data_IF_507392262691
#
_entry.id   IF_507392262691
#
_cell.length_a   1.000
_cell.length_b   1.000
_cell.length_c   1.000
_cell.angle_alpha   90.00
_cell.angle_beta   90.00
_cell.angle_gamma   90.00
#
_symmetry.space_group_name_H-M   'P 1'
#
loop_
_entity.id
_entity.type
_entity.pdbx_description
1 polymer ?
#
# COMPACT_ATOMS: atom_id res chain seq x y z
N UNK A 1 -24.65 45.44 26.34
CA UNK A 1 -24.16 44.88 24.04
C UNK A 1 -22.85 45.15 24.22
N UNK A 2 -22.53 44.51 24.81
CA UNK A 2 -20.79 44.00 24.88
C UNK A 2 -20.24 43.28 23.29
N UNK A 3 -19.66 43.93 22.47
CA UNK A 3 -18.70 43.27 21.18
C UNK A 3 -17.51 43.10 21.62
N UNK A 4 -17.73 41.08 22.19
CA UNK A 4 -16.53 40.60 22.28
C UNK A 4 -15.41 40.54 20.94
N UNK A 5 -14.62 41.35 20.99
CA UNK A 5 -13.62 41.59 20.22
C UNK A 5 -12.75 39.85 20.28
N UNK A 6 -12.85 39.00 19.32
CA UNK A 6 -11.92 38.00 19.08
C UNK A 6 -10.60 38.31 19.07
N UNK A 7 -9.94 37.29 19.82
CA UNK A 7 -8.40 37.92 19.56
C UNK A 7 -7.87 37.32 18.50
N UNK A 8 -6.70 38.29 18.04
CA UNK A 8 -6.14 37.89 16.56
C UNK A 8 -5.89 36.35 16.59
N UNK A 9 -4.97 35.76 17.44
CA UNK A 9 -4.48 35.03 17.54
C UNK A 9 -5.14 33.82 17.42
N UNK A 10 -6.97 33.78 17.81
CA UNK A 10 -7.61 32.95 17.62
C UNK A 10 -7.38 32.18 16.05
N UNK A 11 -7.68 33.66 15.05
CA UNK A 11 -7.60 33.25 13.58
C UNK A 11 -6.34 33.17 13.11
N UNK A 12 -5.47 33.41 13.64
CA UNK A 12 -4.50 32.83 12.98
C UNK A 12 -4.18 31.48 13.02
N UNK A 13 -4.42 31.06 14.24
CA UNK A 13 -4.39 29.21 14.50
C UNK A 13 -4.81 28.51 13.71
N UNK A 14 -6.42 29.05 13.56
CA UNK A 14 -7.70 28.22 12.52
C UNK A 14 -6.88 28.52 11.27
N UNK A 15 -6.38 29.65 10.69
CA UNK A 15 -5.60 29.85 9.56
C UNK A 15 -4.48 28.85 8.90
N UNK A 16 -3.65 28.38 9.80
CA UNK A 16 -2.68 27.82 10.07
C UNK A 16 -2.87 26.23 10.10
N UNK A 17 -4.19 25.55 10.67
CA UNK A 17 -4.52 24.63 10.39
C UNK A 17 -5.46 24.40 9.02
N UNK A 18 -5.83 25.05 8.78
CA UNK A 18 -6.48 25.09 7.08
C UNK A 18 -5.50 24.52 6.85
N UNK A 19 -4.64 25.66 6.73
CA UNK A 19 -3.47 24.92 5.47
C UNK A 19 -2.61 24.01 5.86
N UNK A 20 -2.68 23.76 7.03
CA UNK A 20 -1.97 22.57 6.94
C UNK A 20 -2.55 21.33 6.79
N UNK A 21 -3.75 21.46 6.97
CA UNK A 21 -4.84 20.37 6.10
C UNK A 21 -4.58 20.26 4.76
N UNK A 22 -5.10 21.25 4.27
CA UNK A 22 -5.20 21.65 2.78
C UNK A 22 -4.01 21.13 1.84
N UNK A 23 -2.76 21.37 2.38
CA UNK A 23 -1.46 21.18 2.29
C UNK A 23 -1.06 19.39 2.13
N UNK A 24 -1.42 18.92 3.21
CA UNK A 24 -1.87 17.34 3.37
C UNK A 24 -2.67 16.87 2.81
N UNK A 25 -4.19 17.28 2.47
CA UNK A 25 -4.89 16.48 1.42
C UNK A 25 -3.91 16.30 0.02
N UNK A 26 -3.83 17.97 -0.41
CA UNK A 26 -3.36 18.01 -1.92
C UNK A 26 -2.46 16.60 -1.90
N UNK A 27 -1.09 17.03 -0.88
CA UNK A 27 -0.35 15.86 -1.22
C UNK A 27 -0.57 14.98 -1.21
N UNK A 28 -1.40 14.38 -0.38
CA UNK A 28 -1.82 12.75 -0.66
C UNK A 28 -2.68 12.82 -2.13
N UNK A 29 -3.82 13.50 -1.88
CA UNK A 29 -4.03 13.59 -3.46
C UNK A 29 -3.16 13.35 -4.87
N UNK A 30 -2.32 14.29 -4.90
CA UNK A 30 -1.54 14.39 -5.65
C UNK A 30 -0.79 13.01 -6.17
N UNK A 31 0.11 12.52 -4.66
CA UNK A 31 0.60 10.92 -4.84
C UNK A 31 -0.70 9.97 -5.20
N UNK A 32 -1.53 10.29 -4.88
CA UNK A 32 -2.11 9.06 -4.93
C UNK A 32 -2.38 9.38 -6.86
N UNK A 33 -2.89 10.08 -7.34
CA UNK A 33 -3.17 10.57 -8.72
C UNK A 33 -1.47 9.82 -9.33
N UNK A 34 -0.62 10.33 -8.95
CA UNK A 34 0.51 9.92 -9.77
C UNK A 34 0.83 8.57 -9.37
N UNK A 35 0.35 7.63 -8.53
CA UNK A 35 0.53 6.22 -8.21
C UNK A 35 -0.69 5.34 -9.19
N UNK A 36 -1.63 6.01 -9.44
CA UNK A 36 -2.73 5.35 -10.19
C UNK A 36 -2.17 5.59 -11.63
N UNK A 37 -0.85 6.87 -12.15
CA UNK A 37 -1.12 6.71 -13.79
C UNK A 37 0.06 5.91 -14.20
N UNK A 38 1.14 5.73 -12.66
CA UNK A 38 2.09 4.94 -12.76
C UNK A 38 1.75 3.38 -13.00
N UNK A 39 0.77 3.25 -12.59
CA UNK A 39 -0.19 1.70 -12.27
C UNK A 39 -0.73 0.96 -13.34
N UNK A 40 -1.15 2.45 -13.96
CA UNK A 40 -2.12 2.36 -15.32
C UNK A 40 -0.77 2.29 -16.52
N UNK A 41 0.43 3.03 -16.37
CA UNK A 41 0.83 2.69 -17.54
C UNK A 41 1.76 1.29 -17.70
N UNK A 42 2.12 0.86 -15.70
CA UNK A 42 2.76 -0.42 -15.52
C UNK A 42 1.64 -1.94 -16.69
N UNK A 43 0.32 -1.73 -16.23
CA UNK A 43 -0.53 -2.53 -16.52
C UNK A 43 -0.57 -2.69 -18.09
N UNK A 44 -0.74 -1.19 -18.52
CA UNK A 44 -0.44 -1.09 -20.59
C UNK A 44 0.97 -2.11 -20.74
N UNK A 45 2.18 -1.56 -20.13
CA UNK A 45 2.82 -2.22 -20.59
C UNK A 45 2.93 -4.35 -20.50
N UNK A 46 2.74 -4.81 -19.26
CA UNK A 46 2.20 -5.84 -19.19
C UNK A 46 1.45 -6.57 -19.76
N UNK A 47 0.40 -5.67 -20.53
CA UNK A 47 -1.20 -5.86 -21.45
C UNK A 47 -0.38 -6.54 -22.44
N UNK A 48 0.87 -5.06 -23.34
CA UNK A 48 0.83 -5.01 -24.78
C UNK A 48 2.33 -5.31 -25.31
N UNK A 49 3.22 -4.90 -23.84
CA UNK A 49 4.76 -5.53 -24.06
C UNK A 49 4.81 -6.80 -24.71
N UNK A 50 5.65 -6.96 -25.29
CA UNK A 50 6.46 -7.92 -25.86
C UNK A 50 7.09 -8.95 -25.33
N UNK A 51 8.03 -8.17 -24.10
CA UNK A 51 8.75 -8.79 -22.87
C UNK A 51 8.15 -8.42 -21.86
N UNK A 52 8.44 -9.35 -20.49
CA UNK A 52 7.84 -9.35 -19.32
C UNK A 52 8.84 -9.65 -18.30
N UNK A 53 9.26 -8.81 -17.40
CA UNK A 53 10.53 -8.87 -16.42
C UNK A 53 9.67 -10.31 -15.27
N UNK A 54 9.55 -10.85 -14.96
CA UNK A 54 9.95 -11.88 -13.57
C UNK A 54 10.77 -11.26 -12.51
N UNK A 55 10.56 -10.41 -11.56
CA UNK A 55 11.30 -9.94 -10.55
C UNK A 55 11.95 -10.67 -9.93
N UNK A 56 13.08 -11.21 -9.15
CA UNK A 56 12.95 -11.99 -7.45
C UNK A 56 12.52 -13.54 -7.93
N UNK A 57 12.71 -14.26 -8.52
CA UNK A 57 11.96 -15.39 -9.34
C UNK A 57 12.57 -16.13 -8.15
N UNK A 58 12.53 -17.27 -7.52
CA UNK A 58 13.60 -18.00 -6.47
C UNK A 58 13.94 -19.21 -7.07
N UNK A 59 15.05 -19.94 -7.16
CA UNK A 59 15.44 -20.96 -7.92
C UNK A 59 15.70 -22.13 -6.92
N UNK A 60 15.24 -23.08 -7.27
CA UNK A 60 15.42 -24.20 -6.91
C UNK A 60 16.95 -25.18 -5.85
N UNK A 61 17.97 -24.36 -6.94
CA UNK A 61 19.02 -24.64 -6.41
C UNK A 61 20.17 -23.04 -6.26
N UNK A 62 20.47 -22.80 -5.24
CA UNK A 62 21.40 -21.88 -5.18
C UNK A 62 22.67 -21.65 -6.63
N UNK A 63 22.78 -20.22 -7.05
CA UNK A 63 23.56 -20.09 -7.94
C UNK A 63 25.13 -19.38 -7.71
N UNK A 64 25.77 -20.43 -7.36
CA UNK A 64 27.49 -19.15 -7.03
C UNK A 64 28.00 -18.54 -8.31
N UNK A 65 28.39 -17.37 -7.55
CA UNK A 65 28.99 -16.72 -8.69
C UNK A 65 30.31 -16.75 -7.88
N UNK A 66 31.35 -16.85 -9.50
CA UNK A 66 32.70 -16.58 -8.83
C UNK A 66 33.01 -14.92 -8.91
N UNK A 67 33.18 -14.41 -7.37
CA UNK A 67 33.65 -13.51 -7.84
C UNK A 67 35.47 -13.55 -7.76
N UNK A 68 36.03 -12.11 -8.55
CA UNK A 68 37.69 -12.27 -8.45
C UNK A 68 38.20 -11.66 -7.51
N UNK A 69 37.64 -11.41 -6.42
CA UNK A 69 38.18 -11.03 -5.53
C UNK A 69 38.73 -11.99 -4.44
N UNK A 70 40.05 -12.03 -4.12
CA UNK A 70 40.57 -12.78 -2.98
C UNK A 70 40.38 -12.84 -1.52
N UNK A 71 39.71 -11.97 -1.04
CA UNK A 71 38.22 -11.38 -0.25
C UNK A 71 37.05 -12.47 -0.14
N UNK A 72 36.80 -12.91 -1.20
CA UNK A 72 35.24 -13.38 -1.06
C UNK A 72 35.73 -14.97 -1.41
N UNK A 73 35.24 -15.30 0.00
CA UNK A 73 35.33 -17.37 0.01
C UNK A 73 34.00 -17.61 -0.97
N UNK A 74 32.85 -17.23 -0.84
CA UNK A 74 31.88 -17.64 -1.36
C UNK A 74 30.47 -16.75 -1.94
N UNK A 75 30.16 -17.07 -2.62
CA UNK A 75 28.62 -16.04 -3.18
C UNK A 75 27.52 -16.92 -3.37
N UNK A 76 26.52 -16.90 -3.05
CA UNK A 76 25.70 -17.67 -3.78
C UNK A 76 24.47 -16.71 -3.75
N UNK A 77 23.22 -17.02 -5.16
CA UNK A 77 22.08 -16.14 -5.09
C UNK A 77 20.87 -17.30 -5.28
N UNK A 78 19.51 -17.25 -4.67
CA UNK A 78 18.70 -17.89 -4.78
C UNK A 78 17.52 -17.31 -5.17
N UNK A 79 17.75 -15.98 -5.77
CA UNK A 79 17.20 -15.09 -6.42
C UNK A 79 17.14 -15.06 -7.97
N UNK A 80 16.40 -14.81 -9.27
CA UNK A 80 17.07 -14.16 -10.41
C UNK A 80 15.54 -13.79 -10.78
N UNK A 81 16.37 -12.63 -12.09
CA UNK A 81 15.26 -11.37 -12.30
C UNK A 81 14.94 -12.68 -13.85
N UNK A 82 13.98 -13.01 -14.32
CA UNK A 82 13.56 -13.71 -15.51
C UNK A 82 12.70 -12.44 -16.53
N UNK A 83 13.59 -12.57 -17.77
CA UNK A 83 12.91 -11.25 -18.76
C UNK A 83 12.42 -12.73 -20.00
N UNK A 84 10.78 -12.55 -19.67
CA UNK A 84 10.17 -13.98 -20.75
C UNK A 84 10.13 -12.83 -21.81
N UNK A 85 10.02 -13.26 -23.06
CA UNK A 85 9.74 -12.50 -24.24
C UNK A 85 8.02 -13.55 -24.82
N UNK A 86 7.27 -13.17 -25.04
CA UNK A 86 5.66 -13.29 -25.20
C UNK A 86 5.35 -14.11 -24.24
N UNK A 87 5.38 -13.84 -22.54
CA UNK A 87 4.81 -14.14 -21.89
C UNK A 87 3.47 -14.94 -22.05
N UNK A 88 3.04 -15.91 -22.17
CA UNK A 88 1.40 -16.39 -21.75
C UNK A 88 0.44 -15.46 -20.95
N UNK A 89 -0.71 -15.37 -21.63
CA UNK A 89 -1.80 -14.54 -21.52
C UNK A 89 -1.81 -14.65 -19.58
N UNK A 90 -1.89 -16.24 -19.72
CA UNK A 90 -2.45 -16.73 -17.52
C UNK A 90 -1.05 -15.55 -16.83
N UNK A 91 0.25 -15.77 -17.24
CA UNK A 91 1.07 -15.04 -16.57
C UNK A 91 1.04 -13.27 -16.20
N UNK A 92 0.92 -12.52 -17.06
CA UNK A 92 0.37 -11.58 -17.32
C UNK A 92 -0.96 -11.44 -16.47
N UNK A 93 -2.07 -12.25 -16.47
CA UNK A 93 -2.82 -11.73 -15.73
C UNK A 93 -2.74 -11.75 -14.39
N UNK A 94 -1.87 -12.80 -13.80
CA UNK A 94 -1.79 -12.86 -12.46
C UNK A 94 -0.52 -11.39 -11.83
N UNK A 95 0.48 -10.99 -13.36
CA UNK A 95 1.22 -9.83 -12.75
C UNK A 95 0.27 -8.85 -12.70
N UNK A 96 -0.56 -8.34 -13.78
CA UNK A 96 -1.44 -7.23 -13.52
C UNK A 96 -1.98 -6.89 -12.31
N UNK A 97 -2.91 -8.51 -11.73
CA UNK A 97 -3.58 -8.40 -10.64
C UNK A 97 -2.62 -8.44 -9.62
N UNK A 98 -1.35 -8.90 -9.25
CA UNK A 98 -0.41 -8.65 -8.60
C UNK A 98 0.15 -6.92 -8.00
N UNK A 99 0.31 -6.45 -9.14
CA UNK A 99 0.30 -4.78 -9.23
C UNK A 99 -0.95 -3.61 -9.22
N UNK A 100 -1.53 -4.43 -9.34
CA UNK A 100 -3.45 -3.66 -8.93
C UNK A 100 -3.45 -3.87 -7.42
N UNK A 101 -2.79 -5.04 -6.93
CA UNK A 101 -3.46 -5.49 -5.38
C UNK A 101 -2.02 -4.59 -4.58
N UNK A 102 -0.86 -4.15 -5.11
CA UNK A 102 0.45 -3.64 -4.72
C UNK A 102 -0.01 -2.06 -4.56
N UNK A 103 -0.64 -1.54 -5.96
CA UNK A 103 -0.67 -0.10 -5.81
C UNK A 103 -2.34 0.29 -5.40
N UNK A 104 -2.95 -0.70 -4.84
CA UNK A 104 -4.16 -0.44 -4.35
C UNK A 104 -4.09 -0.04 -3.01
N UNK A 105 -2.91 -0.47 -2.26
CA UNK A 105 -2.51 0.14 -0.48
C UNK A 105 -2.88 1.49 -0.77
N UNK A 106 -1.57 1.71 -1.59
CA UNK A 106 -1.33 3.57 -1.67
C UNK A 106 -2.08 4.00 -2.24
N UNK A 107 -2.80 3.44 -3.10
CA UNK A 107 -3.98 4.45 -3.56
C UNK A 107 -5.01 4.85 -2.62
N UNK A 108 -5.59 3.86 -1.82
CA UNK A 108 -6.06 3.57 -1.12
C UNK A 108 -6.16 4.40 0.46
N UNK A 109 -5.03 4.22 1.13
CA UNK A 109 -4.44 5.19 1.81
C UNK A 109 -4.62 6.69 1.60
N UNK A 110 -3.88 7.08 0.25
CA UNK A 110 -4.22 8.18 0.16
C UNK A 110 -5.36 9.12 -0.20
N UNK A 111 -5.98 8.30 -0.89
CA UNK A 111 -7.59 8.55 -0.48
C UNK A 111 -8.33 8.84 0.86
N UNK A 112 -8.12 7.97 1.52
CA UNK A 112 -8.63 8.01 2.96
C UNK A 112 -7.96 9.29 3.63
N UNK A 113 -7.04 9.50 3.20
CA UNK A 113 -6.00 10.68 4.01
C UNK A 113 -6.24 11.78 3.50
N UNK A 114 -6.84 12.11 2.02
CA UNK A 114 -7.36 13.20 1.61
C UNK A 114 -9.07 13.34 1.96
N UNK A 115 -9.55 12.06 2.43
CA UNK A 115 -10.94 12.17 2.09
C UNK A 115 -11.12 12.83 3.69
N UNK A 116 -10.10 12.18 4.75
CA UNK A 116 -10.12 12.50 6.19
C UNK A 116 -9.77 14.13 6.56
N UNK A 117 -8.71 14.82 5.56
CA UNK A 117 -8.89 16.52 5.83
C UNK A 117 -9.47 16.82 5.46
N UNK A 118 -10.38 16.59 4.17
CA UNK A 118 -11.40 17.19 3.69
C UNK A 118 -12.40 17.35 4.40
N UNK A 119 -13.00 16.16 5.05
CA UNK A 119 -14.13 16.53 6.71
C UNK A 119 -13.75 17.23 7.58
N UNK A 120 -12.16 17.08 7.77
CA UNK A 120 -11.69 18.17 9.10
C UNK A 120 -11.79 19.45 8.85
N UNK A 121 -11.25 19.92 7.47
CA UNK A 121 -11.78 20.98 6.91
C UNK A 121 -13.22 21.77 6.97
N UNK A 122 -14.11 20.57 6.58
CA UNK A 122 -15.54 20.69 6.64
C UNK A 122 -16.10 20.79 8.53
N UNK A 123 -15.55 20.79 8.98
CA UNK A 123 -15.85 20.78 10.74
C UNK A 123 -16.65 19.85 11.80
N UNK A 124 -16.34 18.73 10.95
CA UNK A 124 -16.78 17.26 11.68
C UNK A 124 -15.64 16.36 12.14
N UNK A 125 -15.05 16.81 13.15
CA UNK A 125 -13.84 16.35 13.65
C UNK A 125 -13.95 14.98 14.44
N UNK A 126 -14.65 14.25 15.15
CA UNK A 126 -15.21 13.51 15.79
C UNK A 126 -16.22 12.22 15.03
N UNK A 127 -16.67 12.62 14.26
CA UNK A 127 -18.04 11.71 13.50
C UNK A 127 -16.82 10.19 13.47
N UNK A 128 -17.70 8.97 13.58
CA UNK A 128 -17.59 7.74 13.44
C UNK A 128 -17.18 7.78 12.30
N UNK A 129 -17.43 8.43 11.19
CA UNK A 129 -16.68 8.23 10.21
C UNK A 129 -15.20 8.46 10.05
N UNK A 130 -14.08 8.64 11.41
CA UNK A 130 -12.74 9.06 10.95
C UNK A 130 -12.58 7.21 11.71
N UNK A 131 -12.83 6.74 12.66
CA UNK A 131 -13.31 5.24 12.99
C UNK A 131 -13.01 4.15 11.56
N UNK A 132 -14.02 4.25 10.90
CA UNK A 132 -14.74 3.62 9.65
C UNK A 132 -13.25 4.10 8.55
N UNK A 133 -12.76 5.32 7.88
CA UNK A 133 -11.80 5.40 7.63
C UNK A 133 -10.50 4.58 7.97
N UNK A 134 -10.09 4.52 9.11
CA UNK A 134 -9.12 4.09 9.75
C UNK A 134 -9.07 2.37 9.68
N UNK A 135 -10.53 1.72 9.97
CA UNK A 135 -10.57 0.33 9.68
C UNK A 135 -10.30 -0.11 8.34
N UNK A 136 -10.92 0.68 7.34
CA UNK A 136 -11.03 0.27 6.30
C UNK A 136 -9.45 0.75 5.39
N UNK A 137 -8.55 1.60 6.43
CA UNK A 137 -7.22 1.24 5.52
C UNK A 137 -6.45 0.42 6.14
N UNK A 138 -6.58 -0.43 7.66
CA UNK A 138 -6.14 -1.03 7.78
C UNK A 138 -6.47 -2.58 7.17
N UNK A 139 -7.90 -2.93 6.40
CA UNK A 139 -8.39 -3.98 5.96
C UNK A 139 -7.54 -4.02 4.68
N UNK A 140 -7.79 -2.60 4.19
CA UNK A 140 -6.57 -2.36 2.90
C UNK A 140 -5.03 -2.76 2.49
N UNK A 141 -4.53 -2.44 3.85
CA UNK A 141 -3.22 -2.90 4.14
C UNK A 141 -2.88 -4.22 4.13
N UNK A 142 -3.74 -4.98 4.86
CA UNK A 142 -3.76 -6.36 5.40
C UNK A 142 -4.14 -7.15 3.69
N UNK A 143 -5.13 -6.81 2.84
CA UNK A 143 -5.63 -7.65 1.68
C UNK A 143 -4.63 -7.16 0.51
N UNK A 144 -4.21 -5.69 0.30
CA UNK A 144 -2.91 -5.67 -0.53
C UNK A 144 -1.57 -6.55 -0.07
N UNK A 145 -0.84 -5.95 1.24
CA UNK A 145 0.40 -6.88 1.47
C UNK A 145 0.21 -8.59 1.41
N UNK A 146 -1.04 -9.16 1.46
CA UNK A 146 -0.80 -10.57 1.66
C UNK A 146 -1.52 -11.13 0.00
N UNK A 147 -2.42 -10.26 -0.69
CA UNK A 147 -2.67 -10.59 -2.11
C UNK A 147 -1.52 -10.19 -3.15
N UNK A 148 -0.76 -9.23 -2.66
CA UNK A 148 0.16 -9.16 -3.85
C UNK A 148 1.51 -10.30 -4.15
N UNK A 149 1.90 -10.46 -2.94
CA UNK A 149 3.17 -11.73 -2.74
C UNK A 149 2.26 -13.11 -3.13
N UNK A 150 1.14 -13.03 -2.70
CA UNK A 150 0.44 -14.47 -3.49
C UNK A 150 -0.01 -14.54 -5.21
N UNK A 151 -0.57 -13.39 -5.57
CA UNK A 151 -0.29 -13.31 -7.11
C UNK A 151 0.88 -13.55 -7.63
N UNK A 152 2.18 -12.62 -7.79
CA UNK A 152 3.01 -12.80 -7.97
C UNK A 152 3.42 -14.02 -7.44
N UNK A 153 3.47 -14.90 -6.73
CA UNK A 153 3.79 -16.68 -6.72
C UNK A 153 3.72 -16.89 -7.19
N UNK A 154 1.80 -17.36 -7.54
CA UNK A 154 1.26 -17.74 -8.59
C UNK A 154 1.68 -17.37 -10.16
N UNK A 155 1.81 -16.11 -10.43
CA UNK A 155 2.67 -15.96 -11.89
C UNK A 155 3.90 -16.38 -11.90
N UNK A 156 4.96 -16.53 -11.16
CA UNK A 156 6.01 -17.11 -11.01
C UNK A 156 5.94 -18.51 -11.45
N UNK A 157 5.16 -19.10 -10.69
CA UNK A 157 4.80 -20.78 -10.86
C UNK A 157 3.41 -21.20 -11.88
N UNK A 158 2.98 -19.97 -13.01
CA UNK A 158 3.04 -20.33 -14.24
C UNK A 158 3.96 -20.25 -15.02
N UNK A 159 4.75 -19.33 -14.84
CA UNK A 159 6.06 -19.08 -15.40
C UNK A 159 6.86 -19.90 -15.86
N UNK A 160 7.72 -20.73 -14.54
CA UNK A 160 7.89 -21.92 -14.48
C UNK A 160 7.77 -23.28 -15.38
N UNK A 161 6.25 -23.73 -15.20
CA UNK A 161 5.31 -24.37 -15.77
C UNK A 161 5.19 -24.30 -16.85
N UNK A 162 5.45 -22.84 -17.72
CA UNK A 162 4.99 -23.19 -19.34
C UNK A 162 5.98 -22.91 -19.77
N UNK A 163 7.45 -22.60 -18.92
CA UNK A 163 8.33 -22.60 -19.80
C UNK A 163 9.69 -23.77 -19.71
N UNK A 164 8.95 -24.86 -18.69
CA UNK A 164 9.76 -25.98 -18.40
C UNK A 164 10.83 -25.50 -17.61
N UNK A 165 10.95 -24.66 -16.68
CA UNK A 165 11.93 -24.21 -15.99
C UNK A 165 12.06 -24.65 -14.63
N UNK A 166 12.86 -25.74 -14.32
CA UNK A 166 12.44 -27.20 -13.58
C UNK A 166 13.83 -26.63 -12.59
N UNK A 167 14.48 -25.13 -12.91
CA UNK A 167 15.06 -24.51 -12.14
C UNK A 167 14.36 -23.59 -11.54
N UNK A 168 13.41 -23.24 -11.58
CA UNK A 168 12.60 -22.22 -10.81
C UNK A 168 11.91 -23.27 -9.72
N UNK A 169 11.83 -22.55 -8.15
CA UNK A 169 11.12 -23.02 -7.04
C UNK A 169 9.67 -22.98 -7.98
N UNK A 170 8.75 -24.02 -8.06
CA UNK A 170 7.09 -24.03 -8.42
C UNK A 170 6.19 -23.27 -6.81
N UNK A 171 6.06 -22.27 -6.92
CA UNK A 171 5.16 -21.85 -5.75
C UNK A 171 6.00 -21.33 -4.78
N UNK A 172 6.99 -20.61 -4.33
CA UNK A 172 7.70 -20.58 -3.35
C UNK A 172 7.71 -18.24 -3.24
N UNK A 173 6.51 -18.14 -1.93
CA UNK A 173 6.37 -17.07 -1.96
C UNK A 173 7.23 -16.14 -0.39
N UNK A 174 7.59 -15.41 -0.74
CA UNK A 174 8.08 -14.70 0.60
C UNK A 174 7.09 -14.23 1.20
N UNK A 175 6.30 -14.27 2.38
CA UNK A 175 5.10 -13.97 2.89
C UNK A 175 6.00 -12.84 3.98
N UNK A 176 5.79 -11.43 3.60
CA UNK A 176 6.12 -10.56 4.67
C UNK A 176 4.99 -10.58 5.89
N UNK A 177 5.83 -10.98 7.36
CA UNK A 177 4.19 -10.53 8.66
C UNK A 177 4.00 -9.08 8.50
N UNK A 178 4.80 -8.09 7.68
CA UNK A 178 4.72 -6.94 8.34
C UNK A 178 3.26 -6.04 8.37
N UNK A 179 2.80 -6.47 6.95
CA UNK A 179 1.46 -5.60 6.86
C UNK A 179 0.22 -6.07 7.74
N UNK A 180 0.34 -7.44 7.79
CA UNK A 180 -0.15 -7.69 8.91
C UNK A 180 -0.20 -6.71 10.59
N UNK A 181 0.25 -7.08 10.97
CA UNK A 181 1.11 -5.99 12.17
C UNK A 181 0.56 -4.82 12.07
N UNK A 182 0.69 -4.15 10.71
CA UNK A 182 -0.02 -2.37 10.42
C UNK A 182 -1.37 -2.53 10.48
N UNK A 183 -1.41 -3.96 9.76
CA UNK A 183 -3.11 -3.59 10.07
C UNK A 183 -3.60 -3.75 11.98
N UNK A 184 -2.91 -4.67 11.88
CA UNK A 184 -3.28 -4.88 14.00
C UNK A 184 -3.52 -3.63 14.62
N UNK A 185 -2.44 -3.01 14.48
CA UNK A 185 -1.76 -1.78 15.23
C UNK A 185 -2.90 -0.95 14.54
N UNK A 186 -3.33 -0.93 13.26
CA UNK A 186 -4.16 0.56 13.17
C UNK A 186 -5.98 0.07 13.62
N UNK A 187 -6.17 -1.69 13.78
CA UNK A 187 -7.49 -1.67 14.30
C UNK A 187 -7.47 -1.12 15.49
N UNK A 188 -6.29 -1.53 16.45
CA UNK A 188 -6.30 -1.22 17.68
C UNK A 188 -6.68 0.61 17.72
N UNK A 189 -5.69 1.64 17.11
CA UNK A 189 -5.91 2.79 16.57
C UNK A 189 -7.50 3.43 16.74
N UNK A 190 -8.33 2.30 15.86
CA UNK A 190 -9.34 2.54 15.25
C UNK A 190 -9.97 2.19 16.66
N UNK A 191 -10.36 1.49 17.45
CA UNK A 191 -10.81 0.56 18.38
C UNK A 191 -10.51 2.08 19.64
N UNK A 192 -9.78 2.30 20.00
CA UNK A 192 -9.22 3.52 20.92
C UNK A 192 -9.99 4.66 20.37
N UNK A 193 -10.51 4.95 19.03
CA UNK A 193 -11.13 6.12 18.81
C UNK A 193 -12.81 5.74 19.11
N UNK A 194 -12.72 4.81 19.15
CA UNK A 194 -14.30 4.52 18.98
C UNK A 194 -14.51 4.46 20.67
N UNK A 195 -14.05 3.99 21.49
CA UNK A 195 -14.35 4.06 22.87
C UNK A 195 -13.88 5.58 23.07
N UNK A 196 -13.21 6.08 22.70
CA UNK A 196 -12.99 7.93 23.34
C UNK A 196 -14.01 8.32 22.72
N UNK A 197 -14.66 8.14 21.50
CA UNK A 197 -15.95 8.62 21.43
C UNK A 197 -17.32 8.26 22.28
N UNK A 198 -17.18 7.46 22.59
CA UNK A 198 -18.37 6.96 23.63
C UNK A 198 -18.63 7.27 24.57
N UNK A 199 -17.24 7.74 24.99
CA UNK A 199 -16.79 8.04 26.38
C UNK A 199 -17.14 9.89 26.49
N UNK A 200 -17.14 10.17 25.59
CA UNK A 200 -17.21 11.75 25.16
C UNK A 200 -18.74 12.14 25.25
N UNK A 201 -19.25 10.96 24.22
CA UNK A 201 -21.02 11.23 24.10
C UNK A 201 -21.77 10.84 25.42
N UNK A 202 -21.47 9.91 26.78
CA UNK A 202 -21.58 9.67 27.76
C UNK A 202 -21.61 10.84 28.78
N UNK A 203 -20.70 11.66 28.53
CA UNK A 203 -20.72 12.82 29.25
C UNK A 203 -21.15 13.85 28.99
N UNK A 204 -21.55 14.10 27.84
CA UNK A 204 -22.83 15.22 26.77
C UNK A 204 -24.55 14.84 27.36
N UNK A 205 -24.83 13.23 27.96
CA UNK A 205 -25.94 13.48 28.67
C UNK A 205 -26.08 13.90 30.19
N UNK A 206 -25.09 14.38 30.46
CA UNK A 206 -24.58 14.22 32.36
C UNK A 206 -24.88 15.70 32.87
N UNK A 207 -25.05 16.50 31.48
CA UNK A 207 -25.28 18.35 31.85
C UNK A 207 -26.52 19.00 30.96
#
# INVERSE_FOLDING_TARGET
MSLTAVSPSRRAVGLLEKAVLGFIAGAAGAIGIVSLVFLVLRIVELATGAETTLVGAFLNQPVTTAFDSPSVVSASTNTMDVTLRDAPDSVRAWLIGADMARSLSSIGICAVVAWLCLRLFVGKPFVRTVTWGIGIVAILVLLSGMAAPLFDGIAKAQAAIALDLDELAPFLVAIDPAPIGWAFALIVVAGAFEIGGRLQHDSEGLV
#
